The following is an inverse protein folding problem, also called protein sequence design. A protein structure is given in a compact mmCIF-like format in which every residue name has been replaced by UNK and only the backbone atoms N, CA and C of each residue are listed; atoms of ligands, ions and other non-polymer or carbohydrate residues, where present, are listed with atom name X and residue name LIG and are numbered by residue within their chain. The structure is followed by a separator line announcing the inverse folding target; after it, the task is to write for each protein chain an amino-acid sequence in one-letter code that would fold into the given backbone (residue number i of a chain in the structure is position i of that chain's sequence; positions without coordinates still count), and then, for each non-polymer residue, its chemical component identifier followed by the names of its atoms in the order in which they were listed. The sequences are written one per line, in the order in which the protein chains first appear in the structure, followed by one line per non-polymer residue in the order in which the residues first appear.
data_IF_420392890476
#
_entry.id   IF_420392890476
#
_cell.length_a   1.000
_cell.length_b   1.000
_cell.length_c   1.000
_cell.angle_alpha   90.00
_cell.angle_beta   90.00
_cell.angle_gamma   90.00
#
_symmetry.space_group_name_H-M   'P 1'
#
loop_
_entity.id
_entity.type
_entity.pdbx_description
1 polymer ?
#
# COMPACT_ATOMS: atom_id res chain seq x y z
N UNK A 1 -14.44 4.79 -1.56
CA UNK A 1 -13.82 5.86 -2.33
C UNK A 1 -13.06 6.42 -1.47
N UNK A 2 -11.54 7.12 -1.33
CA UNK A 2 -10.55 7.38 -0.66
C UNK A 2 -11.04 9.05 -0.24
N UNK A 3 -11.32 9.35 0.62
CA UNK A 3 -11.90 10.85 0.84
C UNK A 3 -11.10 11.79 -0.21
N UNK A 4 -11.29 12.80 -0.54
CA UNK A 4 -10.61 13.79 -1.31
C UNK A 4 -9.23 14.15 -0.76
N UNK A 5 -8.30 13.34 -1.31
CA UNK A 5 -6.57 13.61 -0.77
C UNK A 5 -6.44 15.92 -0.71
N UNK A 6 -6.89 15.46 0.96
CA UNK A 6 -6.46 16.61 1.97
C UNK A 6 -4.53 17.26 0.64
N UNK A 7 -4.48 17.88 0.74
CA UNK A 7 -2.78 18.03 0.11
C UNK A 7 -1.78 18.04 1.44
N UNK A 8 -2.14 17.62 2.44
CA UNK A 8 -0.84 17.13 3.92
C UNK A 8 -1.11 15.95 3.53
N UNK A 9 -1.95 15.04 3.17
CA UNK A 9 -1.60 13.36 2.94
C UNK A 9 -0.96 13.36 1.35
N UNK A 10 -0.59 14.42 0.40
CA UNK A 10 -0.12 13.89 -0.65
C UNK A 10 1.84 13.50 -0.34
N UNK A 11 2.39 13.08 -1.44
CA UNK A 11 3.44 12.63 -2.02
C UNK A 11 4.00 13.01 -3.22
N UNK A 12 5.59 12.79 -3.49
CA UNK A 12 5.39 12.94 -4.84
C UNK A 12 6.52 11.51 -5.23
N UNK A 13 6.08 10.97 -6.66
CA UNK A 13 6.82 9.80 -7.22
C UNK A 13 7.50 10.21 -8.36
N UNK A 14 8.67 9.36 -8.35
CA UNK A 14 9.33 9.50 -9.62
C UNK A 14 8.68 8.33 -10.84
N UNK A 15 8.19 8.70 -11.92
CA UNK A 15 7.29 7.78 -12.54
C UNK A 15 8.52 7.05 -13.08
N UNK A 16 9.81 7.48 -13.37
CA UNK A 16 10.57 6.62 -13.87
C UNK A 16 11.10 4.81 -13.51
N UNK A 17 11.62 5.52 -11.92
CA UNK A 17 12.34 4.74 -10.64
C UNK A 17 11.46 4.13 -9.76
N UNK A 18 10.40 4.89 -9.47
CA UNK A 18 9.05 4.86 -8.60
C UNK A 18 9.65 5.00 -7.26
N UNK A 19 10.68 5.85 -7.18
CA UNK A 19 11.51 6.60 -5.85
C UNK A 19 10.51 7.79 -5.39
N UNK A 20 10.07 8.16 -4.10
CA UNK A 20 9.48 8.58 -3.65
C UNK A 20 10.41 9.78 -3.13
N UNK A 21 9.77 11.39 -3.39
CA UNK A 21 10.60 12.52 -2.91
C UNK A 21 11.03 12.71 -1.34
N UNK A 22 11.62 13.24 -0.85
CA UNK A 22 11.78 13.80 0.54
C UNK A 22 10.94 15.51 0.05
N UNK A 23 10.05 15.32 1.05
CA UNK A 23 9.32 17.07 0.84
C UNK A 23 10.10 17.61 1.96
N UNK A 24 10.42 17.31 2.30
CA UNK A 24 11.52 17.87 3.19
C UNK A 24 12.93 18.78 3.37
N UNK A 25 13.13 18.19 2.06
CA UNK A 25 14.84 18.33 1.31
C UNK A 25 14.65 19.30 -0.08
N UNK A 26 15.23 19.62 -0.29
CA UNK A 26 15.45 20.51 -1.55
C UNK A 26 16.38 19.28 -2.77
N UNK A 27 15.38 19.74 -3.84
CA UNK A 27 15.68 19.25 -5.38
C UNK A 27 16.79 19.00 -5.60
N UNK A 28 17.79 20.14 -5.40
CA UNK A 28 19.16 20.46 -4.90
C UNK A 28 20.25 18.92 -4.07
N UNK A 29 19.21 18.61 -2.71
CA UNK A 29 20.11 17.80 -2.21
C UNK A 29 19.31 16.45 -2.72
N UNK A 30 18.67 16.21 -3.36
CA UNK A 30 18.05 14.98 -3.99
C UNK A 30 18.30 15.15 -5.15
N UNK A 31 19.42 15.30 -5.95
CA UNK A 31 20.12 16.23 -7.30
C UNK A 31 19.86 14.33 -7.96
N UNK A 32 20.48 13.12 -6.89
CA UNK A 32 21.23 11.84 -7.87
C UNK A 32 19.87 11.00 -7.98
N UNK A 33 18.89 11.46 -7.16
CA UNK A 33 17.51 10.62 -7.74
C UNK A 33 16.53 11.25 -9.15
N UNK A 34 17.02 12.78 -9.39
CA UNK A 34 16.36 13.40 -10.26
C UNK A 34 17.40 13.29 -12.16
N UNK A 35 18.50 12.33 -11.83
CA UNK A 35 19.10 12.09 -13.06
C UNK A 35 18.49 12.12 -14.23
N UNK A 36 18.15 12.96 -15.36
CA UNK A 36 17.08 12.21 -16.52
C UNK A 36 16.48 13.29 -16.80
N UNK A 37 15.97 14.34 -15.71
CA UNK A 37 15.08 15.82 -15.97
C UNK A 37 15.81 16.79 -16.72
N UNK A 38 17.43 16.86 -16.43
CA UNK A 38 18.00 17.19 -17.69
C UNK A 38 17.69 17.34 -18.73
N UNK A 39 17.57 18.35 -19.53
CA UNK A 39 17.45 18.60 -20.94
C UNK A 39 19.22 17.74 -21.68
N UNK A 40 18.91 16.66 -22.14
CA UNK A 40 19.98 16.17 -22.84
C UNK A 40 20.62 17.38 -24.29
N UNK A 41 21.51 18.34 -24.04
CA UNK A 41 22.09 19.27 -25.51
C UNK A 41 21.62 18.48 -26.65
N UNK A 42 21.35 17.52 -27.10
CA UNK A 42 21.65 16.60 -28.27
C UNK A 42 20.35 16.51 -29.15
N UNK A 43 19.32 17.48 -28.76
CA UNK A 43 18.19 17.57 -29.48
C UNK A 43 17.05 16.21 -29.83
N UNK A 44 17.28 15.04 -29.13
CA UNK A 44 17.04 14.08 -28.95
C UNK A 44 15.35 14.25 -27.74
N UNK A 45 14.46 14.01 -27.98
CA UNK A 45 13.12 14.05 -27.27
C UNK A 45 13.72 12.92 -26.05
N UNK A 46 14.47 13.32 -25.12
CA UNK A 46 14.85 12.76 -23.88
C UNK A 46 13.46 12.35 -23.26
N UNK A 47 13.95 10.99 -22.87
CA UNK A 47 12.39 10.14 -21.86
C UNK A 47 11.96 11.24 -20.77
N UNK A 48 10.76 12.25 -21.17
CA UNK A 48 10.86 13.30 -19.98
C UNK A 48 10.08 12.63 -18.70
N UNK A 49 11.20 12.60 -18.00
CA UNK A 49 10.58 12.38 -16.67
C UNK A 49 9.78 12.78 -16.18
N UNK A 50 8.28 12.07 -15.69
CA UNK A 50 7.39 12.73 -15.11
C UNK A 50 7.29 12.59 -13.07
N UNK A 51 6.74 13.17 -13.00
CA UNK A 51 6.46 12.74 -11.63
C UNK A 51 4.85 12.99 -11.08
N UNK A 52 4.47 12.33 -10.49
CA UNK A 52 3.38 11.92 -10.04
C UNK A 52 3.06 12.15 -8.61
N UNK A 53 1.92 12.87 -7.98
CA UNK A 53 0.88 13.00 -7.05
C UNK A 53 0.50 11.94 -6.91
N UNK A 54 1.06 11.38 -5.50
CA UNK A 54 0.12 10.15 -4.96
C UNK A 54 -0.17 10.25 -3.74
N UNK A 55 -1.25 9.76 -2.48
CA UNK A 55 -0.92 9.67 -1.15
C UNK A 55 -0.15 9.29 -0.56
N UNK A 56 0.24 9.16 1.00
CA UNK A 56 1.61 9.17 1.54
C UNK A 56 1.48 7.49 1.58
N UNK A 57 2.72 6.90 1.45
CA UNK A 57 2.41 5.16 2.20
C UNK A 57 1.86 4.94 3.64
N UNK A 58 2.10 6.14 4.57
CA UNK A 58 1.91 6.05 5.96
C UNK A 58 0.67 6.44 6.19
N UNK A 59 -0.44 7.26 5.18
CA UNK A 59 -1.60 7.43 5.10
C UNK A 59 -2.60 6.35 4.61
N UNK A 60 -2.05 5.29 3.38
CA UNK A 60 -2.92 4.66 2.61
C UNK A 60 -2.36 3.31 3.61
N UNK A 61 -1.48 2.98 4.60
CA UNK A 61 -1.49 1.90 5.53
C UNK A 61 -2.31 2.45 6.12
N UNK A 62 -2.22 3.58 7.33
CA UNK A 62 -3.30 3.63 8.51
C UNK A 62 -4.55 3.71 7.79
N UNK A 63 -5.22 3.94 6.47
CA UNK A 63 -6.49 3.51 6.05
C UNK A 63 -6.33 2.15 6.04
N UNK A 64 -5.81 1.25 5.98
CA UNK A 64 -5.77 -0.41 5.62
C UNK A 64 -6.10 -0.83 7.15
N UNK A 65 -5.58 -0.17 7.91
CA UNK A 65 -4.96 -0.90 9.36
C UNK A 65 -6.67 -0.74 10.22
N UNK A 66 -7.05 0.80 9.68
CA UNK A 66 -8.24 0.99 10.33
C UNK A 66 -9.18 0.37 9.80
N UNK A 67 -9.19 0.11 8.22
CA UNK A 67 -10.16 -0.50 8.22
C UNK A 67 -10.49 -2.16 8.56
N UNK A 68 -9.30 -2.69 8.35
CA UNK A 68 -9.25 -4.02 9.11
C UNK A 68 -10.05 -4.18 10.58
N UNK A 69 -9.28 -3.37 11.44
CA UNK A 69 -10.19 -2.93 12.74
C UNK A 69 -11.31 -2.88 12.59
N UNK A 70 -12.26 -1.95 11.44
CA UNK A 70 -13.49 -1.95 11.00
C UNK A 70 -14.06 -2.86 11.00
N UNK A 71 -13.70 -3.92 10.01
CA UNK A 71 -14.45 -4.91 9.85
C UNK A 71 -14.74 -6.22 10.55
N UNK A 72 -15.44 -6.84 10.45
CA UNK A 72 -15.81 -8.02 10.98
C UNK A 72 -16.26 -9.19 9.95
N UNK A 73 -16.26 -10.57 9.97
CA UNK A 73 -17.18 -11.55 9.00
C UNK A 73 -16.77 -11.27 7.57
N UNK A 74 -17.85 -11.16 7.01
CA UNK A 74 -17.50 -11.14 5.57
C UNK A 74 -16.56 -10.23 4.81
N UNK A 75 -16.91 -8.73 5.50
CA UNK A 75 -16.50 -8.16 4.82
C UNK A 75 -14.85 -7.61 5.49
N UNK A 76 -14.07 -8.77 6.67
CA UNK A 76 -12.99 -8.58 7.00
C UNK A 76 -12.30 -9.34 6.09
N UNK A 77 -13.32 -10.45 5.80
CA UNK A 77 -12.44 -11.25 4.12
C UNK A 77 -12.47 -10.45 3.14
N UNK A 78 -13.27 -9.50 2.89
CA UNK A 78 -12.81 -8.69 1.55
C UNK A 78 -11.83 -7.62 2.18
N UNK A 79 -11.67 -7.31 3.08
CA UNK A 79 -10.54 -6.35 3.38
C UNK A 79 -8.95 -6.73 2.79
N UNK A 80 -9.27 -8.09 3.60
CA UNK A 80 -7.44 -8.72 3.64
C UNK A 80 -8.14 -9.58 2.23
N UNK A 81 -8.71 -9.19 1.17
CA UNK A 81 -8.27 -9.94 0.00
C UNK A 81 -7.92 -8.65 -0.71
N UNK A 82 -8.53 -7.23 -0.29
CA UNK A 82 -7.94 -6.32 -1.19
C UNK A 82 -6.30 -5.94 -0.52
N UNK A 83 -6.50 -5.96 0.94
CA UNK A 83 -4.85 -5.71 1.41
C UNK A 83 -4.21 -6.19 0.58
N UNK A 84 -4.08 -7.57 0.13
CA UNK A 84 -3.11 -8.47 -0.45
C UNK A 84 -3.10 -8.31 -1.70
N UNK A 85 -3.90 -7.36 -2.42
CA UNK A 85 -3.72 -7.32 -3.61
C UNK A 85 -3.63 -5.12 -4.01
N UNK A 86 -3.14 -4.65 -2.47
CA UNK A 86 -2.59 -3.37 -2.59
C UNK A 86 -1.21 -3.72 -2.39
N UNK A 87 -0.60 -4.96 -1.43
CA UNK A 87 0.71 -5.36 -1.38
C UNK A 87 1.15 -5.78 -2.70
N UNK A 88 0.41 -6.28 -3.44
CA UNK A 88 1.23 -7.09 -4.67
C UNK A 88 1.04 -6.07 -5.68
N UNK A 89 0.40 -4.76 -5.73
CA UNK A 89 0.71 -3.59 -6.67
C UNK A 89 1.89 -2.45 -6.41
N UNK A 90 2.03 -2.33 -5.15
CA UNK A 90 3.03 -1.33 -4.33
C UNK A 90 3.23 -2.04 -3.51
N UNK A 91 4.89 -2.58 -2.89
CA UNK A 91 5.67 -3.49 -2.51
C UNK A 91 6.32 -2.47 -0.89
N UNK A 92 6.26 -1.04 -1.54
CA UNK A 92 6.72 -0.47 -0.89
C UNK A 92 5.99 0.60 0.78
N UNK A 93 4.75 -0.19 0.26
CA UNK A 93 3.44 -0.25 1.26
C UNK A 93 3.65 -1.76 2.15
N UNK A 94 4.45 -2.45 1.85
CA UNK A 94 4.66 -3.71 2.58
C UNK A 94 5.82 -3.49 4.17
N UNK A 95 6.50 -2.68 3.54
CA UNK A 95 7.64 -2.03 4.33
C UNK A 95 6.90 -0.85 5.74
N UNK A 96 5.96 -0.15 5.11
CA UNK A 96 5.80 0.70 6.22
C UNK A 96 4.32 0.25 6.94
N UNK A 97 3.71 -1.01 5.81
CA UNK A 97 2.68 -1.82 7.18
C UNK A 97 3.34 -2.31 8.28
N UNK A 98 4.47 -3.08 7.97
CA UNK A 98 4.98 -3.37 9.33
C UNK A 98 5.87 -2.20 10.61
N UNK A 99 6.10 -1.23 10.22
CA UNK A 99 6.49 -0.16 10.59
C UNK A 99 5.07 0.30 11.68
N UNK A 100 3.94 0.26 11.01
CA UNK A 100 3.07 0.80 11.27
C UNK A 100 2.18 -0.15 12.49
N UNK A 101 2.73 -1.26 12.95
CA UNK A 101 2.16 -2.39 13.64
C UNK A 101 1.24 -3.28 12.91
N UNK A 102 1.13 -3.21 11.96
CA UNK A 102 0.10 -3.46 10.81
C UNK A 102 0.16 -5.10 11.02
N UNK A 103 0.81 -5.67 11.48
CA UNK A 103 1.21 -7.14 11.75
C UNK A 103 0.57 -7.61 13.28
N UNK A 104 0.53 -6.52 14.44
CA UNK A 104 -0.10 -6.57 15.53
C UNK A 104 -1.66 -6.40 14.95
N UNK A 105 -2.10 -5.76 14.11
CA UNK A 105 -3.43 -5.66 13.78
C UNK A 105 -3.80 -6.85 13.18
N UNK A 106 -3.09 -7.75 12.28
CA UNK A 106 -3.39 -8.89 11.81
C UNK A 106 -3.36 -10.47 12.69
N UNK A 107 -2.92 -10.13 13.72
CA UNK A 107 -2.86 -10.94 14.70
C UNK A 107 -4.30 -10.76 15.62
N UNK A 108 -4.39 -9.85 16.06
CA UNK A 108 -5.57 -8.92 16.98
C UNK A 108 -6.77 -9.48 16.12
N UNK A 109 -7.19 -9.09 14.40
CA UNK A 109 -8.32 -9.55 13.59
C UNK A 109 -8.45 -11.00 13.45
N UNK A 110 -7.33 -11.18 13.46
CA UNK A 110 -7.08 -12.86 13.12
C UNK A 110 -7.60 -13.26 14.42
N UNK A 111 -7.36 -13.41 15.69
CA UNK A 111 -7.53 -14.05 16.82
C UNK A 111 -9.18 -13.85 17.17
N UNK A 112 -10.05 -12.68 16.92
CA UNK A 112 -11.11 -12.85 16.99
C UNK A 112 -12.27 -12.73 16.09
N UNK A 113 -11.78 -13.32 14.71
CA UNK A 113 -11.59 -13.77 13.17
C UNK A 113 -12.69 -15.23 14.10
N UNK A 114 -13.52 -15.05 14.29
CA UNK A 114 -14.88 -16.35 14.81
C UNK A 114 -14.36 -17.47 13.94
N UNK A 115 -14.34 -18.39 15.05
CA UNK A 115 -14.04 -19.78 15.05
C UNK A 115 -15.19 -20.76 14.15
N UNK A 116 -16.36 -19.77 13.85
CA UNK A 116 -17.26 -20.66 12.26
C UNK A 116 -16.38 -20.44 10.95
N UNK A 117 -15.23 -19.72 11.06
CA UNK A 117 -14.59 -20.20 9.91
C UNK A 117 -13.55 -21.42 10.21
N UNK A 118 -12.90 -21.78 11.22
CA UNK A 118 -12.35 -23.27 11.24
C UNK A 118 -13.60 -24.32 11.33
N UNK A 119 -14.81 -24.13 11.83
CA UNK A 119 -15.61 -25.07 11.22
C UNK A 119 -15.82 -25.50 9.80
N UNK A 120 -15.67 -24.65 8.93
CA UNK A 120 -15.89 -24.67 7.59
C UNK A 120 -14.53 -25.74 7.25
N UNK A 121 -13.58 -25.84 7.95
CA UNK A 121 -12.14 -26.19 7.59
C UNK A 121 -12.33 -27.92 8.27
N UNK A 122 -12.91 -28.03 8.91
CA UNK A 122 -13.01 -29.19 9.86
C UNK A 122 -14.42 -29.81 9.11
N UNK A 123 -15.22 -29.05 9.01
CA UNK A 123 -16.73 -29.97 8.59
C UNK A 123 -16.51 -30.45 6.91
N UNK A 124 -14.94 -29.87 6.21
CA UNK A 124 -15.10 -29.90 4.93
C UNK A 124 -14.26 -31.49 4.49
N UNK A 125 -14.37 -32.54 5.70
CA UNK A 125 -14.23 -33.82 5.51
C UNK A 125 -15.57 -34.54 5.87
N UNK A 126 -16.54 -34.22 5.82
CA UNK A 126 -17.75 -34.55 6.02
C UNK A 126 -18.19 -34.29 4.57
N UNK A 127 -17.46 -34.25 3.62
CA UNK A 127 -18.08 -34.81 1.88
C UNK A 127 -17.17 -35.63 1.20
N UNK A 128 -16.80 -36.65 1.73
CA UNK A 128 -16.26 -37.96 1.26
C UNK A 128 -17.52 -38.77 0.94
N UNK A 129 -18.37 -38.47 -0.17
CA UNK A 129 -19.23 -39.89 0.40
C UNK A 129 -18.33 -40.92 -0.58
N UNK A 130 -18.64 -42.21 0.19
CA UNK A 130 -18.47 -43.51 -0.26
C UNK A 130 -18.72 -43.25 -1.61
#
# INVERSE_FOLDING_TARGET
MLPQCRLDDCTLQLSHNGTYLDLESSLAEQKDELEGFHQDDTGSRGKKHSVVLRTQLTVRVHACIERLYNSNGRDLRRALFSLKQIFQDDKDLVHEFVMAEGLTCLIKVGAEADQNYQNYILRGKVSLPL
#
